data_IF_585062479501
#
_entry.id   IF_585062479501
#
_cell.length_a   1.000
_cell.length_b   1.000
_cell.length_c   1.000
_cell.angle_alpha   90.00
_cell.angle_beta   90.00
_cell.angle_gamma   90.00
#
_symmetry.space_group_name_H-M   'P 1'
#
loop_
_entity.id
_entity.type
_entity.pdbx_description
1 polymer ?
#
# COMPACT_ATOMS: atom_id res chain seq x y z
N UNK A 1 3.58 -19.53 10.87
CA UNK A 1 2.54 -18.63 11.40
C UNK A 1 3.00 -16.98 11.57
N UNK A 2 3.06 -16.20 10.25
CA UNK A 2 2.96 -14.87 10.03
C UNK A 2 3.10 -14.56 8.39
N UNK A 3 3.65 -15.55 7.60
CA UNK A 3 4.45 -15.05 6.31
C UNK A 3 3.53 -13.85 5.84
N UNK A 4 3.76 -12.75 5.75
CA UNK A 4 3.06 -11.23 4.79
C UNK A 4 1.84 -10.40 6.23
N UNK A 5 1.96 -10.83 7.25
CA UNK A 5 1.80 -9.81 8.18
C UNK A 5 2.14 -8.90 8.73
N UNK A 6 1.79 -7.59 8.07
CA UNK A 6 1.64 -5.98 8.49
C UNK A 6 1.03 -5.61 9.36
N UNK A 7 1.56 -4.37 9.69
CA UNK A 7 0.80 -3.54 10.82
C UNK A 7 1.46 -1.87 10.52
N UNK A 8 0.54 -1.40 11.38
CA UNK A 8 1.10 0.30 10.80
C UNK A 8 -0.08 1.54 11.85
N UNK A 9 0.34 2.19 12.04
CA UNK A 9 -0.44 3.25 12.56
C UNK A 9 -1.36 3.65 11.31
N UNK A 10 -2.65 3.74 11.79
CA UNK A 10 -3.17 4.55 10.80
C UNK A 10 -3.40 6.04 10.97
N UNK A 11 -2.58 7.02 9.63
CA UNK A 11 -2.12 8.27 9.90
C UNK A 11 -3.49 9.21 10.45
N UNK A 12 -4.83 8.77 10.16
CA UNK A 12 -5.74 9.41 10.26
C UNK A 12 -6.43 9.03 11.40
N UNK A 13 -6.85 8.22 11.46
CA UNK A 13 -7.80 7.30 13.16
C UNK A 13 -6.66 7.48 14.41
N UNK A 14 -5.33 7.09 13.99
CA UNK A 14 -4.15 6.73 14.84
C UNK A 14 -4.15 5.21 15.38
N UNK A 15 -5.22 4.45 14.68
CA UNK A 15 -5.24 3.09 15.28
C UNK A 15 -4.49 2.08 14.84
N UNK A 16 -3.78 0.78 15.56
CA UNK A 16 -2.57 0.41 14.72
C UNK A 16 -3.85 -0.85 13.70
N UNK A 17 -3.48 -0.35 12.59
CA UNK A 17 -4.25 -1.80 11.39
C UNK A 17 -2.82 -3.20 11.51
N UNK A 18 -3.54 -3.91 11.02
CA UNK A 18 -3.34 -5.62 10.59
C UNK A 18 -3.60 -5.91 9.18
N UNK A 19 -3.00 -6.25 8.31
CA UNK A 19 -3.07 -6.71 7.33
C UNK A 19 -2.04 -7.47 6.58
N UNK A 20 -2.87 -8.36 5.23
CA UNK A 20 -1.90 -9.37 4.74
C UNK A 20 -1.06 -8.63 3.31
N UNK A 21 0.26 -9.01 3.18
CA UNK A 21 0.53 -8.64 2.22
C UNK A 21 0.02 -9.51 0.97
N UNK A 22 -0.53 -8.95 -0.44
CA UNK A 22 -0.55 -9.97 -1.21
C UNK A 22 0.55 -10.55 -1.77
N UNK A 23 1.26 -11.46 -1.32
CA UNK A 23 2.40 -12.09 -1.89
C UNK A 23 2.49 -12.52 -2.84
N UNK A 24 1.48 -13.56 -3.60
CA UNK A 24 1.46 -13.98 -4.87
C UNK A 24 1.50 -12.56 -5.86
N UNK A 25 0.48 -11.45 -5.73
CA UNK A 25 0.54 -10.04 -6.62
C UNK A 25 2.14 -9.36 -6.86
N UNK A 26 2.72 -9.80 -5.57
CA UNK A 26 3.91 -9.04 -5.57
C UNK A 26 4.91 -9.81 -6.02
N UNK A 27 5.06 -11.14 -6.53
CA UNK A 27 5.87 -11.76 -7.30
C UNK A 27 5.78 -11.49 -8.65
N UNK A 28 4.74 -10.81 -9.50
CA UNK A 28 4.89 -10.36 -10.50
C UNK A 28 4.92 -9.06 -11.00
N UNK A 29 5.71 -8.29 -9.94
CA UNK A 29 5.95 -6.87 -9.85
C UNK A 29 6.86 -6.45 -10.54
N UNK A 30 7.14 -5.94 -11.53
CA UNK A 30 8.59 -5.35 -12.30
C UNK A 30 8.87 -4.33 -11.14
N UNK A 31 9.04 -3.36 -10.45
CA UNK A 31 9.37 -2.50 -9.84
C UNK A 31 9.04 -2.82 -8.51
N UNK A 32 10.20 -1.76 -7.62
CA UNK A 32 9.82 -1.17 -6.19
C UNK A 32 10.09 0.01 -6.22
N UNK A 33 9.51 0.64 -5.24
CA UNK A 33 8.67 0.31 -4.40
C UNK A 33 7.17 0.17 -4.94
N UNK A 34 6.44 -0.49 -4.53
CA UNK A 34 4.99 -0.69 -4.89
C UNK A 34 3.94 -0.25 -3.80
N UNK A 35 3.45 0.53 -4.50
CA UNK A 35 1.98 0.82 -3.64
C UNK A 35 0.63 -0.56 -3.32
N UNK A 36 0.43 -0.27 -1.97
CA UNK A 36 -0.58 -1.06 -1.63
C UNK A 36 -1.87 -0.49 -1.46
N UNK A 37 -3.19 0.02 -1.97
CA UNK A 37 -4.09 0.44 -1.42
C UNK A 37 -5.09 -0.35 -0.65
N UNK A 38 -4.85 0.10 0.88
CA UNK A 38 -5.64 -0.27 1.66
C UNK A 38 -6.83 0.18 2.67
N UNK A 39 -7.68 -0.24 2.47
CA UNK A 39 -8.73 0.60 2.93
C UNK A 39 -8.96 0.06 4.30
N UNK A 40 -9.20 1.23 5.26
CA UNK A 40 -9.28 0.93 6.54
C UNK A 40 -10.99 2.29 6.55
N UNK A 41 -11.75 1.76 7.47
CA UNK A 41 -13.13 1.99 7.70
C UNK A 41 -13.69 2.92 6.75
N UNK A 42 -13.53 4.07 6.12
CA UNK A 42 -14.07 5.13 5.75
C UNK A 42 -13.33 6.02 4.94
N UNK A 43 -11.89 5.77 4.94
CA UNK A 43 -10.47 6.42 4.43
C UNK A 43 -9.57 4.74 3.61
N UNK A 44 -8.86 5.71 2.87
CA UNK A 44 -7.89 4.84 2.18
C UNK A 44 -6.38 5.34 2.35
N UNK A 45 -5.54 4.13 2.35
CA UNK A 45 -4.20 4.13 2.64
C UNK A 45 -3.92 3.88 1.76
N UNK A 46 -2.41 4.50 1.66
CA UNK A 46 -1.14 4.23 0.04
C UNK A 46 0.15 3.92 1.07
N UNK A 47 -0.06 2.03 0.95
CA UNK A 47 1.46 1.59 1.77
C UNK A 47 2.69 1.31 0.87
N UNK A 48 3.53 1.77 0.44
CA UNK A 48 4.76 1.17 -0.02
C UNK A 48 5.25 0.10 0.29
N UNK A 49 5.34 -0.49 -0.25
CA UNK A 49 6.06 -1.94 -0.20
C UNK A 49 7.40 -1.82 -0.71
N UNK A 50 8.89 -2.19 0.09
CA UNK A 50 10.02 -2.46 -1.33
C UNK A 50 9.67 -4.10 -1.53
N UNK A 51 11.22 -4.17 -2.01
CA UNK A 51 11.54 -5.43 -2.23
C UNK A 51 12.19 -6.48 -1.74
N UNK A 52 12.67 -6.64 -0.17
CA UNK A 52 12.62 -7.15 0.78
C UNK A 52 10.93 -6.96 1.25
N UNK A 53 9.73 -6.76 0.81
CA UNK A 53 8.51 -6.59 1.36
C UNK A 53 8.24 -6.55 2.54
N UNK A 54 9.03 -5.12 2.82
CA UNK A 54 9.31 -3.76 4.22
C UNK A 54 8.11 -3.22 3.94
N UNK A 55 7.47 -2.35 4.92
CA UNK A 55 6.92 -1.03 4.41
C UNK A 55 8.04 0.50 4.14
N UNK A 56 7.78 0.66 3.48
CA UNK A 56 9.18 1.93 2.76
C UNK A 56 8.32 3.09 3.44
N UNK A 57 7.08 3.18 3.34
CA UNK A 57 6.45 4.45 3.59
C UNK A 57 4.67 4.18 3.58
N UNK A 58 3.81 5.32 3.82
CA UNK A 58 2.60 5.29 3.71
C UNK A 58 2.05 6.54 3.83
N UNK A 59 0.99 6.82 3.01
CA UNK A 59 0.72 8.44 2.73
C UNK A 59 -0.91 7.88 2.88
N UNK A 60 -2.10 8.74 3.09
CA UNK A 60 -3.49 8.98 2.84
C UNK A 60 -3.91 9.28 1.36
N UNK A 61 -4.73 8.29 0.48
CA UNK A 61 -5.46 8.46 -0.79
C UNK A 61 -6.48 9.49 -0.28
N UNK A 62 -6.09 10.81 -1.10
CA UNK A 62 -7.61 11.51 -0.73
C UNK A 62 -8.40 11.81 -1.66
N UNK A 63 -7.92 11.21 -3.02
CA UNK A 63 -9.00 11.02 -4.22
C UNK A 63 -7.90 9.96 -5.26
N UNK A 64 -9.00 10.03 -6.33
CA UNK A 64 -8.35 9.61 -7.49
C UNK A 64 -8.48 9.84 -9.19
N UNK A 65 -7.66 10.44 -9.84
CA UNK A 65 -7.70 11.19 -10.60
C UNK A 65 -7.67 10.42 -12.13
N UNK A 66 -7.99 11.00 -13.24
CA UNK A 66 -7.55 9.72 -14.68
C UNK A 66 -6.38 10.81 -14.82
N UNK A 67 -5.18 10.21 -15.57
CA UNK A 67 -4.62 10.86 -16.27
C UNK A 67 -4.27 10.45 -17.78
N UNK A 68 -4.06 11.35 -18.89
CA UNK A 68 -3.81 11.33 -19.95
C UNK A 68 -2.53 10.92 -20.49
N UNK A 69 -1.88 10.12 -20.85
CA UNK A 69 -0.39 10.38 -21.60
C UNK A 69 -0.62 11.38 -22.41
N UNK A 70 0.68 12.46 -22.83
CA UNK A 70 1.00 12.77 -23.95
C UNK A 70 1.43 12.06 -24.93
N UNK A 71 0.62 12.29 -26.23
CA UNK A 71 1.14 11.40 -27.28
C UNK A 71 2.25 12.20 -27.57
N UNK A 72 3.53 11.32 -27.86
CA UNK A 72 4.73 11.70 -28.39
C UNK A 72 4.34 11.55 -29.80
#
# INVERSE_FOLDING_TARGET
MSEGLKWLQCPVCKETIYWKAPLEALKEVKRFPIPIVIRHNDHFLVCYIDSQYQIADTEVAVSLVDATAKKT
#
